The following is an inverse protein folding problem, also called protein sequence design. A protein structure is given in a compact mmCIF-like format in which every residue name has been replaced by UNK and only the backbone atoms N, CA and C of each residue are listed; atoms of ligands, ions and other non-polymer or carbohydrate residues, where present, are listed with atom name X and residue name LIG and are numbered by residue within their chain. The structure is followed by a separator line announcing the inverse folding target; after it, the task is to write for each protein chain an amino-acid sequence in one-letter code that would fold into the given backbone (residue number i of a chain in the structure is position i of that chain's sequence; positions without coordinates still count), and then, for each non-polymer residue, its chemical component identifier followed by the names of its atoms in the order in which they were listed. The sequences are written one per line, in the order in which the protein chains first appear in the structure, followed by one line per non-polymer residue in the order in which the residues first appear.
data_IF_522953457763
#
_entry.id   IF_522953457763
#
_cell.length_a   1.000
_cell.length_b   1.000
_cell.length_c   1.000
_cell.angle_alpha   90.00
_cell.angle_beta   90.00
_cell.angle_gamma   90.00
#
_symmetry.space_group_name_H-M   'P 1'
#
loop_
_entity.id
_entity.type
_entity.pdbx_description
1 polymer ?
#
# COMPACT_ATOMS: atom_id res chain seq x y z
N UNK A 1 -2.06 -6.70 9.77
CA UNK A 1 -0.53 -7.15 9.03
C UNK A 1 -0.03 -5.90 9.20
N UNK A 2 1.67 -6.35 9.76
CA UNK A 2 2.21 -4.58 9.90
C UNK A 2 3.25 -5.43 9.07
N UNK A 3 3.48 -3.82 8.17
CA UNK A 3 4.32 -4.25 6.98
C UNK A 3 5.22 -2.95 7.04
N UNK A 4 6.68 -2.82 7.36
CA UNK A 4 7.47 -2.06 7.04
C UNK A 4 8.47 -1.75 6.04
N UNK A 5 8.37 -0.58 5.35
CA UNK A 5 9.40 -0.43 3.84
C UNK A 5 10.64 -0.27 4.28
N UNK A 6 11.93 -1.28 3.82
CA UNK A 6 12.93 -0.86 3.72
C UNK A 6 13.41 -0.70 2.25
N UNK A 7 14.14 0.34 2.08
CA UNK A 7 15.21 0.30 0.75
C UNK A 7 16.46 -0.55 0.82
N UNK A 8 16.40 -1.03 -0.27
CA UNK A 8 17.83 -1.84 -0.08
C UNK A 8 18.62 -2.13 -1.55
N UNK A 9 19.58 -2.10 -1.28
CA UNK A 9 20.53 -2.07 -2.63
C UNK A 9 21.05 -3.55 -2.85
N UNK A 10 21.19 -3.55 -4.43
CA UNK A 10 22.17 -4.85 -4.26
C UNK A 10 23.17 -4.71 -5.09
N UNK A 11 24.51 -5.39 -5.39
CA UNK A 11 25.72 -5.16 -5.84
C UNK A 11 25.66 -5.81 -7.40
N UNK A 12 26.60 -5.86 -8.08
CA UNK A 12 27.09 -5.92 -9.55
C UNK A 12 26.04 -7.29 -9.94
N UNK A 13 26.26 -8.38 -8.95
CA UNK A 13 26.09 -9.75 -9.33
C UNK A 13 24.64 -10.03 -8.78
N UNK A 14 23.65 -8.64 -8.54
CA UNK A 14 22.30 -8.72 -7.85
C UNK A 14 22.30 -9.05 -6.71
N UNK A 15 22.68 -9.32 -5.49
CA UNK A 15 22.76 -9.90 -4.51
C UNK A 15 22.83 -8.53 -3.44
N UNK A 16 21.68 -8.80 -2.50
CA UNK A 16 21.64 -7.82 -1.41
C UNK A 16 22.87 -7.17 -0.65
N UNK A 17 23.56 -5.74 -0.92
CA UNK A 17 24.52 -5.44 -0.08
C UNK A 17 24.20 -5.55 1.33
N UNK A 18 23.50 -5.82 2.35
CA UNK A 18 23.04 -5.55 3.30
C UNK A 18 21.76 -6.71 3.84
N UNK A 19 21.63 -7.54 4.39
CA UNK A 19 20.52 -8.36 4.79
C UNK A 19 20.19 -7.26 6.12
N UNK A 20 18.94 -6.78 5.99
CA UNK A 20 18.04 -7.15 7.46
C UNK A 20 18.02 -7.59 8.60
N UNK A 21 17.80 -6.95 9.82
CA UNK A 21 17.71 -8.29 10.98
C UNK A 21 16.23 -8.87 10.96
N UNK A 22 16.02 -9.80 11.14
CA UNK A 22 14.76 -10.43 10.77
C UNK A 22 14.72 -10.77 12.01
N UNK A 23 13.72 -11.24 12.52
CA UNK A 23 12.48 -11.62 14.11
C UNK A 23 13.05 -12.83 14.21
N UNK A 24 13.94 -13.68 15.27
CA UNK A 24 14.22 -15.28 15.49
C UNK A 24 12.83 -15.94 15.42
N UNK A 25 12.67 -16.44 14.11
CA UNK A 25 11.63 -18.13 14.30
C UNK A 25 10.39 -17.64 13.71
N UNK A 26 10.48 -16.59 13.16
CA UNK A 26 9.11 -16.01 12.53
C UNK A 26 8.75 -16.17 10.75
N UNK A 27 8.33 -16.50 10.57
CA UNK A 27 7.19 -16.35 8.79
C UNK A 27 7.28 -15.12 8.77
N UNK A 28 8.13 -15.18 7.41
CA UNK A 28 7.98 -13.75 6.50
C UNK A 28 7.49 -13.72 5.08
N UNK A 29 6.27 -12.70 4.78
CA UNK A 29 6.06 -12.75 3.42
C UNK A 29 6.98 -11.60 2.88
N UNK A 30 7.61 -10.86 2.47
CA UNK A 30 8.24 -10.53 1.73
C UNK A 30 7.89 -9.97 -0.16
N UNK A 31 8.24 -8.66 -0.10
CA UNK A 31 7.44 -8.02 -1.84
C UNK A 31 9.03 -7.48 -2.19
N UNK A 32 9.35 -7.35 -3.11
CA UNK A 32 10.80 -6.98 -3.66
C UNK A 32 9.80 -6.10 -4.78
N UNK A 33 10.58 -4.68 -4.63
CA UNK A 33 10.03 -3.68 -5.93
C UNK A 33 11.24 -3.32 -6.17
N UNK A 34 11.89 -3.79 -7.46
CA UNK A 34 12.94 -2.93 -8.37
C UNK A 34 12.75 -1.56 -8.58
N UNK A 35 13.72 -0.74 -7.83
CA UNK A 35 13.25 0.52 -8.20
C UNK A 35 14.40 0.78 -9.21
N UNK A 36 14.11 0.84 -10.63
CA UNK A 36 14.90 1.62 -11.66
C UNK A 36 14.12 3.27 -11.94
N UNK A 37 14.92 4.21 -12.00
CA UNK A 37 15.11 5.39 -12.92
C UNK A 37 13.76 5.48 -14.15
N UNK A 38 13.82 4.43 -14.98
CA UNK A 38 12.61 4.16 -15.68
C UNK A 38 11.36 3.60 -14.99
N UNK A 39 11.45 3.03 -14.05
CA UNK A 39 10.04 2.35 -13.28
C UNK A 39 9.99 3.46 -12.51
N UNK A 40 10.30 4.41 -11.21
CA UNK A 40 9.83 5.66 -11.24
C UNK A 40 9.23 6.35 -12.09
N UNK A 41 9.83 6.54 -13.79
CA UNK A 41 9.52 7.62 -14.75
C UNK A 41 8.18 6.83 -15.56
N UNK A 42 8.49 5.56 -15.66
CA UNK A 42 7.84 4.62 -17.09
C UNK A 42 6.59 4.16 -15.57
N UNK A 43 6.30 3.64 -14.84
CA UNK A 43 5.01 3.93 -14.45
C UNK A 43 4.69 5.22 -14.25
N UNK A 44 3.42 5.32 -14.42
CA UNK A 44 2.49 6.56 -14.15
C UNK A 44 2.43 6.63 -12.65
N UNK A 45 2.65 7.29 -11.64
CA UNK A 45 2.75 7.30 -10.26
C UNK A 45 1.29 6.93 -10.48
N UNK A 46 0.99 6.01 -9.56
CA UNK A 46 -0.56 5.21 -9.53
C UNK A 46 -1.35 6.27 -9.37
N UNK A 47 -2.01 6.66 -10.39
CA UNK A 47 -2.96 8.23 -10.43
C UNK A 47 -3.46 8.24 -8.94
N UNK A 48 -3.00 8.58 -7.87
CA UNK A 48 -4.07 8.80 -6.67
C UNK A 48 -5.27 9.04 -6.78
N UNK A 49 -6.70 8.31 -7.26
CA UNK A 49 -7.70 8.49 -7.16
C UNK A 49 -7.79 9.96 -6.28
N UNK A 50 -8.08 10.92 -6.76
CA UNK A 50 -8.70 12.27 -5.53
C UNK A 50 -10.46 11.90 -6.34
N UNK A 51 -10.53 13.01 -4.99
CA UNK A 51 -12.06 13.11 -5.17
C UNK A 51 -12.30 13.76 -6.75
N UNK A 52 -13.30 14.34 -6.95
CA UNK A 52 -13.47 15.00 -8.18
C UNK A 52 -13.01 16.69 -7.52
N UNK A 53 -12.78 17.58 -8.51
CA UNK A 53 -12.80 18.85 -8.18
C UNK A 53 -13.65 19.88 -7.44
N UNK A 54 -14.81 19.21 -7.75
CA UNK A 54 -15.77 19.86 -6.76
C UNK A 54 -16.27 18.92 -5.37
N UNK A 55 -15.87 18.17 -5.26
CA UNK A 55 -16.24 17.31 -4.17
C UNK A 55 -14.47 17.64 -2.91
N UNK A 56 -13.70 17.59 -3.50
CA UNK A 56 -12.08 17.62 -2.75
C UNK A 56 -12.43 19.48 -2.05
N UNK A 57 -11.89 18.59 -0.98
CA UNK A 57 -11.87 19.76 0.18
C UNK A 57 -13.19 20.24 0.80
N UNK A 58 -14.17 19.85 0.37
CA UNK A 58 -15.51 20.78 0.36
C UNK A 58 -16.37 20.06 0.97
N UNK A 59 -16.05 18.55 1.72
CA UNK A 59 -17.32 17.47 2.50
C UNK A 59 -16.27 17.76 3.47
N UNK A 60 -17.52 17.60 4.48
CA UNK A 60 -17.49 17.64 6.26
C UNK A 60 -17.65 15.93 6.66
N UNK A 61 -16.43 14.62 6.89
CA UNK A 61 -17.04 13.58 7.49
C UNK A 61 -17.90 13.70 8.76
N UNK A 62 -19.06 13.60 8.92
CA UNK A 62 -19.78 13.82 9.96
C UNK A 62 -20.09 12.58 11.04
N UNK A 63 -19.23 11.24 10.75
CA UNK A 63 -19.28 9.66 11.36
C UNK A 63 -18.52 9.09 10.91
N UNK A 64 -18.11 7.51 11.37
CA UNK A 64 -17.22 7.10 10.78
C UNK A 64 -17.61 6.17 9.42
N UNK A 65 -16.60 6.62 8.64
CA UNK A 65 -16.61 6.36 7.26
C UNK A 65 -16.46 4.65 6.71
N UNK A 66 -15.56 4.22 8.19
CA UNK A 66 -14.77 2.79 7.43
C UNK A 66 -15.94 1.59 8.39
N UNK A 67 -16.78 1.95 9.55
CA UNK A 67 -17.77 1.11 9.99
C UNK A 67 -18.81 1.04 8.63
N UNK A 68 -19.49 -0.12 8.86
CA UNK A 68 -20.75 -0.39 8.03
C UNK A 68 -21.80 -0.84 8.64
N UNK A 69 -23.14 -0.98 8.24
CA UNK A 69 -24.40 -1.16 8.92
C UNK A 69 -23.96 -3.17 8.91
N UNK A 70 -24.83 -3.14 9.75
CA UNK A 70 -24.63 -4.77 10.07
C UNK A 70 -25.09 -5.59 9.12
N UNK A 71 -25.14 -6.68 8.86
CA UNK A 71 -25.44 -7.73 7.59
C UNK A 71 -27.28 -7.66 7.53
N UNK A 72 -27.69 -7.34 8.21
CA UNK A 72 -29.39 -7.74 8.39
C UNK A 72 -29.71 -6.36 7.90
N UNK A 73 -29.24 -5.07 8.19
CA UNK A 73 -29.78 -4.33 7.06
C UNK A 73 -29.19 -3.93 6.13
N UNK A 74 -28.74 -5.00 5.15
CA UNK A 74 -28.26 -5.06 4.16
C UNK A 74 -29.56 -5.83 3.14
N UNK A 75 -30.37 -4.85 2.60
CA UNK A 75 -31.62 -5.43 1.53
C UNK A 75 -30.94 -6.30 0.53
N UNK A 76 -30.43 -6.73 0.50
CA UNK A 76 -30.06 -8.24 -0.28
C UNK A 76 -30.46 -8.82 -0.74
N UNK A 77 -30.81 -9.57 -2.22
CA UNK A 77 -31.76 -10.35 -2.41
C UNK A 77 -31.39 -11.99 -2.00
N UNK A 78 -31.91 -12.79 -1.42
CA UNK A 78 -32.05 -13.97 -1.36
C UNK A 78 -31.61 -14.77 -2.57
#
# INVERSE_FOLDING_TARGET
MYAERLMLETDMTGKLKRVPKLPPNKKLDAIFLVVSEEAVSAAPLPLRRVPHPDIAGKVIIKGDIMSSEPSSSWDLPE
#
